data_IF_359577869089
#
_entry.id   IF_359577869089
#
_cell.length_a   1.000
_cell.length_b   1.000
_cell.length_c   1.000
_cell.angle_alpha   90.00
_cell.angle_beta   90.00
_cell.angle_gamma   90.00
#
_symmetry.space_group_name_H-M   'P 1'
#
loop_
_entity.id
_entity.type
_entity.pdbx_description
1 polymer ?
#
# COMPACT_ATOMS: atom_id res chain seq x y z
N UNK A 1 -25.60 48.46 18.46
CA UNK A 1 -24.59 48.46 19.79
C UNK A 1 -23.86 47.23 19.01
N UNK A 2 -22.71 46.95 18.49
CA UNK A 2 -22.04 45.65 18.99
C UNK A 2 -21.82 44.69 20.61
N UNK A 3 -22.43 43.62 20.36
CA UNK A 3 -22.47 42.66 20.75
C UNK A 3 -20.94 41.94 20.80
N UNK A 4 -19.75 42.60 21.06
CA UNK A 4 -18.66 41.74 21.50
C UNK A 4 -18.51 40.56 22.20
N UNK A 5 -19.36 39.30 21.81
CA UNK A 5 -18.95 38.05 22.48
C UNK A 5 -18.03 37.47 22.66
N UNK A 6 -17.34 38.22 23.79
CA UNK A 6 -15.83 37.48 24.23
C UNK A 6 -16.10 36.09 24.66
N UNK A 7 -15.34 35.28 23.63
CA UNK A 7 -15.44 34.06 23.64
C UNK A 7 -14.57 33.67 25.08
N UNK A 8 -15.04 33.22 26.21
CA UNK A 8 -14.21 32.90 27.39
C UNK A 8 -12.75 32.36 27.06
N UNK A 9 -11.99 33.02 27.49
CA UNK A 9 -10.59 32.53 27.18
C UNK A 9 -10.11 31.21 27.69
N UNK A 10 -11.00 30.25 28.49
CA UNK A 10 -11.52 28.78 28.49
C UNK A 10 -11.33 28.28 26.96
N UNK A 11 -12.75 28.68 26.49
CA UNK A 11 -13.12 27.58 25.67
C UNK A 11 -11.96 27.87 24.05
N UNK A 12 -11.10 28.76 23.90
CA UNK A 12 -10.23 28.73 23.67
C UNK A 12 -8.81 28.34 23.32
N UNK A 13 -8.44 27.61 24.98
CA UNK A 13 -7.77 26.77 25.62
C UNK A 13 -8.34 25.40 25.25
N UNK A 14 -9.47 25.05 25.29
CA UNK A 14 -10.01 23.49 25.03
C UNK A 14 -9.97 23.48 23.71
N UNK A 15 -10.20 24.50 22.61
CA UNK A 15 -10.21 24.21 21.14
C UNK A 15 -8.50 23.45 20.76
N UNK A 16 -7.67 24.52 21.67
CA UNK A 16 -6.08 24.08 21.35
C UNK A 16 -5.78 23.11 21.59
N UNK A 17 -6.36 22.50 23.08
CA UNK A 17 -5.78 20.93 23.44
C UNK A 17 -6.58 20.04 22.80
N UNK A 18 -7.99 20.15 22.15
CA UNK A 18 -8.23 19.63 21.25
C UNK A 18 -7.33 19.09 19.80
N UNK A 19 -7.29 20.38 19.37
CA UNK A 19 -6.47 20.57 18.36
C UNK A 19 -5.21 19.48 18.60
N UNK A 20 -4.23 19.50 19.67
CA UNK A 20 -3.01 19.17 19.86
C UNK A 20 -3.24 17.73 20.43
N UNK A 21 -4.20 17.15 20.92
CA UNK A 21 -4.73 15.69 20.96
C UNK A 21 -4.69 15.21 19.52
N UNK A 22 -5.90 15.84 18.76
CA UNK A 22 -5.77 15.21 17.20
C UNK A 22 -4.61 14.87 16.58
N UNK A 23 -3.76 16.10 16.67
CA UNK A 23 -2.62 15.83 15.95
C UNK A 23 -1.30 14.56 16.69
N UNK A 24 -1.58 14.50 17.69
CA UNK A 24 -0.96 13.45 18.23
C UNK A 24 -1.85 11.83 17.58
N UNK A 25 -2.67 11.94 17.63
CA UNK A 25 -3.38 10.88 17.24
C UNK A 25 -3.15 10.58 15.68
N UNK A 26 -3.39 11.82 15.03
CA UNK A 26 -2.94 11.50 14.00
C UNK A 26 -1.41 11.15 13.15
N UNK A 27 -0.65 11.39 13.82
CA UNK A 27 0.98 11.06 14.22
C UNK A 27 1.11 9.95 14.14
N UNK A 28 0.48 9.17 15.45
CA UNK A 28 0.44 8.30 15.86
C UNK A 28 -0.12 6.91 14.26
N UNK A 29 -1.30 7.73 13.88
CA UNK A 29 -2.12 6.76 12.96
C UNK A 29 -1.59 6.65 11.50
N UNK A 30 -0.04 8.31 11.33
CA UNK A 30 0.55 7.99 10.22
C UNK A 30 1.70 7.28 10.27
N UNK A 31 2.16 7.07 12.13
CA UNK A 31 3.44 6.19 11.93
C UNK A 31 2.86 4.59 12.11
N UNK A 32 1.56 4.03 12.31
CA UNK A 32 1.16 3.19 11.63
C UNK A 32 1.18 2.75 10.43
N UNK A 33 0.30 3.81 9.71
CA UNK A 33 0.02 3.47 8.37
C UNK A 33 1.04 3.30 7.72
N UNK A 34 2.04 4.25 7.93
CA UNK A 34 3.77 4.18 7.50
C UNK A 34 4.51 2.51 7.57
N UNK A 35 4.70 2.13 8.26
CA UNK A 35 4.77 1.34 8.93
C UNK A 35 3.95 -0.32 8.10
N UNK A 36 2.97 -0.18 7.90
CA UNK A 36 1.80 -1.06 7.06
C UNK A 36 2.43 -0.57 5.74
N UNK A 37 2.41 0.16 5.17
CA UNK A 37 2.93 0.76 3.81
C UNK A 37 4.21 0.67 3.62
N UNK A 38 4.78 0.37 4.40
CA UNK A 38 6.48 -0.04 3.94
C UNK A 38 6.33 -1.12 2.66
N UNK A 39 7.76 -0.28 2.21
CA UNK A 39 7.78 -0.96 0.88
C UNK A 39 7.78 -2.54 0.77
N UNK A 40 8.79 -3.12 1.66
CA UNK A 40 8.73 -4.66 2.03
C UNK A 40 7.04 -5.32 2.15
N UNK A 41 6.72 -4.67 2.76
CA UNK A 41 5.08 -5.26 3.45
C UNK A 41 3.87 -4.82 2.04
N UNK A 42 4.32 -4.22 1.33
CA UNK A 42 3.42 -4.19 0.30
C UNK A 42 3.82 -5.07 -0.71
N UNK A 43 5.28 -5.46 -1.04
CA UNK A 43 6.11 -6.09 -1.57
C UNK A 43 5.77 -7.77 -1.45
N UNK A 44 5.37 -7.72 0.07
CA UNK A 44 5.03 -9.08 0.26
C UNK A 44 3.55 -9.40 0.43
N UNK A 45 3.03 -8.49 0.39
CA UNK A 45 0.99 -8.12 0.25
C UNK A 45 1.37 -8.44 -1.15
N UNK A 46 1.90 -8.14 -2.06
CA UNK A 46 1.53 -8.22 -3.65
C UNK A 46 2.27 -9.35 -4.10
N UNK A 47 2.98 -9.65 -3.45
CA UNK A 47 3.35 -11.06 -3.63
C UNK A 47 2.57 -12.07 -3.20
N UNK A 48 1.76 -11.91 -2.41
CA UNK A 48 0.96 -13.28 -1.78
C UNK A 48 0.23 -13.11 -2.79
N UNK A 49 -0.80 -11.52 -3.40
CA UNK A 49 -1.45 -11.78 -3.52
C UNK A 49 -1.39 -12.53 -5.56
N UNK A 50 -0.02 -12.31 -6.14
CA UNK A 50 0.65 -12.28 -7.20
C UNK A 50 0.45 -14.43 -7.11
N UNK A 51 0.83 -14.61 -5.93
CA UNK A 51 0.79 -16.68 -5.91
C UNK A 51 -0.70 -16.70 -5.87
N UNK A 52 -1.33 -15.84 -4.91
CA UNK A 52 -2.87 -16.33 -4.87
C UNK A 52 -3.60 -17.00 -6.20
N UNK A 53 -3.29 -15.57 -7.17
CA UNK A 53 -3.47 -16.09 -8.96
C UNK A 53 -2.82 -17.28 -9.45
N UNK A 54 -1.60 -18.14 -8.79
CA UNK A 54 -1.41 -19.16 -9.02
C UNK A 54 -2.06 -20.05 -8.40
N UNK A 55 -2.65 -20.14 -7.21
CA UNK A 55 -2.98 -21.28 -6.32
C UNK A 55 -4.32 -21.32 -6.37
N UNK A 56 -4.99 -22.28 -6.08
CA UNK A 56 -6.04 -23.08 -6.16
C UNK A 56 -7.08 -22.51 -4.53
N UNK A 57 -7.74 -22.74 -4.24
CA UNK A 57 -8.86 -22.72 -2.90
C UNK A 57 -8.20 -23.77 -1.26
N UNK A 58 -7.53 -24.72 -2.28
CA UNK A 58 -7.29 -25.45 -1.37
C UNK A 58 -5.74 -25.20 -1.05
N UNK A 59 -4.60 -24.56 -1.84
CA UNK A 59 -3.44 -23.96 -1.51
C UNK A 59 -2.88 -24.54 -2.81
N UNK A 60 -3.78 -25.84 -3.54
CA UNK A 60 -2.80 -26.56 -4.91
C UNK A 60 -2.36 -25.81 -5.99
N UNK A 61 -1.28 -25.87 -6.88
CA UNK A 61 -0.86 -24.74 -7.84
C UNK A 61 -1.83 -25.55 -8.76
N UNK A 62 -2.39 -24.35 -9.60
CA UNK A 62 -2.84 -24.63 -10.64
C UNK A 62 -2.20 -24.05 -11.54
N UNK A 63 -1.75 -25.57 -12.52
CA UNK A 63 -0.87 -25.72 -13.60
C UNK A 63 -0.70 -25.22 -14.60
N UNK A 64 -2.24 -24.77 -15.06
CA UNK A 64 -2.87 -24.02 -16.42
C UNK A 64 -2.19 -22.92 -16.42
N UNK A 65 -2.11 -22.00 -15.53
CA UNK A 65 -1.66 -20.67 -15.58
C UNK A 65 -0.44 -20.89 -15.07
N UNK A 66 0.14 -21.42 -14.52
CA UNK A 66 1.79 -21.61 -14.63
C UNK A 66 1.94 -21.64 -15.95
N UNK A 67 1.45 -22.76 -16.75
CA UNK A 67 2.15 -23.22 -18.25
C UNK A 67 1.90 -21.80 -19.71
N UNK A 68 0.62 -21.15 -19.42
CA UNK A 68 0.70 -19.71 -20.03
C UNK A 68 1.81 -19.03 -19.82
N UNK A 69 1.64 -18.77 -18.67
CA UNK A 69 2.70 -17.55 -17.91
C UNK A 69 4.41 -18.01 -18.44
N UNK A 70 4.69 -19.12 -17.90
CA UNK A 70 5.64 -19.82 -18.36
C UNK A 70 6.12 -19.95 -19.79
N UNK A 71 5.01 -20.20 -20.60
CA UNK A 71 5.29 -19.91 -22.24
C UNK A 71 5.84 -18.29 -23.03
N UNK A 72 4.92 -17.42 -22.12
CA UNK A 72 5.05 -16.10 -22.35
C UNK A 72 6.73 -15.67 -22.37
N UNK A 73 6.72 -15.80 -20.81
CA UNK A 73 8.08 -15.74 -20.38
C UNK A 73 9.05 -16.33 -21.20
N UNK A 74 9.08 -17.44 -21.66
CA UNK A 74 10.11 -18.30 -22.14
C UNK A 74 9.88 -17.39 -23.55
N UNK A 75 8.73 -17.36 -24.60
CA UNK A 75 8.93 -16.71 -25.57
C UNK A 75 9.65 -15.21 -25.88
N UNK A 76 9.63 -14.26 -24.96
CA UNK A 76 10.19 -12.85 -24.81
C UNK A 76 11.28 -13.04 -24.22
N UNK A 77 11.82 -14.25 -23.44
CA UNK A 77 13.53 -14.44 -23.50
C UNK A 77 13.90 -14.90 -24.76
N UNK A 78 13.28 -15.36 -25.46
CA UNK A 78 14.09 -15.92 -26.56
C UNK A 78 14.49 -15.22 -27.74
N UNK A 79 13.10 -14.40 -27.84
CA UNK A 79 13.38 -12.86 -28.62
C UNK A 79 14.10 -12.06 -28.27
N UNK A 80 13.84 -11.84 -26.98
CA UNK A 80 14.99 -10.49 -26.43
C UNK A 80 16.37 -10.96 -26.34
N UNK A 81 16.71 -12.23 -26.84
CA UNK A 81 18.19 -12.97 -26.70
C UNK A 81 18.61 -13.34 -28.21
N UNK A 82 17.61 -13.01 -28.92
CA UNK A 82 17.68 -13.07 -30.34
C UNK A 82 18.20 -11.97 -30.98
N UNK A 83 17.30 -10.73 -30.57
CA UNK A 83 17.27 -9.50 -30.89
C UNK A 83 18.38 -8.51 -30.35
N UNK A 84 18.83 -9.58 -29.07
CA UNK A 84 20.27 -8.97 -28.66
C UNK A 84 22.06 -9.30 -29.80
N UNK A 85 21.40 -10.20 -30.15
CA UNK A 85 22.77 -10.96 -30.95
C UNK A 85 22.68 -10.14 -32.68
N UNK A 86 21.48 -9.73 -32.76
CA UNK A 86 21.60 -9.20 -34.15
C UNK A 86 21.71 -7.67 -34.29
N UNK A 87 22.02 -6.83 -33.23
CA UNK A 87 23.04 -5.84 -33.18
C UNK A 87 24.47 -6.09 -33.03
#
# INVERSE_FOLDING_TARGET
>A
MADTTHAPPSLLVDERTHVAAAREELLASLANLKAEAAPGALAQRALGAAKGWFTDEYGGIRPERVAIVGAVVVGFVTIKILGRRGR
#
